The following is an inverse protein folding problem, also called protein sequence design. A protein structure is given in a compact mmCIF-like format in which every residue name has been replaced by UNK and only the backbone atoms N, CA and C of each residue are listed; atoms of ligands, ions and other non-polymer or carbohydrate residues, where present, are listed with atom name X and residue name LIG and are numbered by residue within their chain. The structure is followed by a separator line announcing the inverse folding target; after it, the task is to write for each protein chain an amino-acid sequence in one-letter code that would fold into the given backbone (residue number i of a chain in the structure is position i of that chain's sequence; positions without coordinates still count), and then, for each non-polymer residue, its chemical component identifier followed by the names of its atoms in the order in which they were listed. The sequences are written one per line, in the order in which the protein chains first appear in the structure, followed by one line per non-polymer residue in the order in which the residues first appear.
data_IF_912295682539
#
_entry.id   IF_912295682539
#
_cell.length_a   1.000
_cell.length_b   1.000
_cell.length_c   1.000
_cell.angle_alpha   90.00
_cell.angle_beta   90.00
_cell.angle_gamma   90.00
#
_symmetry.space_group_name_H-M   'P 1'
#
loop_
_entity.id
_entity.type
_entity.pdbx_description
1 polymer ?
#
# COMPACT_ATOMS: atom_id res chain seq x y z
N UNK A 1 -26.44 12.19 15.93
CA UNK A 1 -25.78 11.98 14.35
C UNK A 1 -25.25 11.08 14.26
N UNK A 2 -25.70 10.48 13.09
CA UNK A 2 -24.78 9.62 12.26
C UNK A 2 -23.92 10.19 11.54
N UNK A 3 -22.45 10.00 11.72
CA UNK A 3 -21.63 10.55 10.71
C UNK A 3 -22.48 10.40 8.94
N UNK A 4 -22.32 10.90 8.19
CA UNK A 4 -21.91 10.22 6.45
C UNK A 4 -21.19 9.35 6.03
N UNK A 5 -21.60 8.10 6.20
CA UNK A 5 -21.09 7.01 5.59
C UNK A 5 -20.00 7.39 4.54
N UNK A 6 -18.73 8.09 4.40
CA UNK A 6 -17.81 7.40 3.07
C UNK A 6 -18.37 6.71 2.64
N UNK A 7 -18.62 6.43 1.61
CA UNK A 7 -18.27 4.83 0.65
C UNK A 7 -17.28 4.27 0.15
N UNK A 8 -16.24 5.24 0.59
CA UNK A 8 -14.91 4.08 0.36
C UNK A 8 -14.53 3.12 1.59
N UNK A 9 -13.89 2.33 0.53
CA UNK A 9 -13.69 0.57 1.62
C UNK A 9 -12.45 0.91 2.16
N UNK A 10 -11.80 1.08 3.23
CA UNK A 10 -10.61 0.86 3.53
C UNK A 10 -10.18 -0.29 4.79
N UNK A 11 -9.25 -0.57 4.22
CA UNK A 11 -8.66 -1.43 5.19
C UNK A 11 -7.78 -1.03 6.29
N UNK A 12 -6.82 -1.68 7.30
CA UNK A 12 -6.62 -1.20 8.66
C UNK A 12 -5.28 -3.08 8.70
N UNK A 13 -3.87 -2.75 8.80
CA UNK A 13 -3.38 -4.23 9.26
C UNK A 13 -3.26 -3.57 10.35
N UNK A 14 -2.72 -4.55 11.19
CA UNK A 14 -2.39 -4.06 12.76
C UNK A 14 -1.28 -5.00 13.07
N UNK A 15 -0.81 -4.49 14.22
CA UNK A 15 0.86 -5.14 14.54
C UNK A 15 0.84 -6.29 14.39
N UNK A 16 0.04 -6.98 15.01
CA UNK A 16 -0.51 -8.60 15.05
C UNK A 16 -0.72 -9.46 14.24
N UNK A 17 -0.94 -8.75 12.65
CA UNK A 17 -1.04 -8.98 11.80
C UNK A 17 -2.39 -9.61 11.21
N UNK A 18 -3.11 -8.86 11.85
CA UNK A 18 -5.45 -8.91 12.07
C UNK A 18 -5.63 -7.80 10.86
N UNK A 19 -6.37 -7.72 10.44
CA UNK A 19 -7.55 -7.15 9.20
C UNK A 19 -8.61 -6.82 9.83
N UNK A 20 -8.75 -5.65 9.64
CA UNK A 20 -9.86 -4.96 9.44
C UNK A 20 -10.69 -4.24 8.59
N UNK A 21 -11.74 -4.28 8.16
CA UNK A 21 -12.65 -3.38 7.03
C UNK A 21 -13.49 -2.58 7.43
N UNK A 22 -13.55 -1.48 7.47
CA UNK A 22 -14.38 -0.31 7.62
C UNK A 22 -14.67 -0.78 9.56
N UNK A 23 -13.23 -1.20 9.99
CA UNK A 23 -13.31 -1.13 11.59
C UNK A 23 -14.19 -2.81 12.01
N UNK A 24 -14.50 -3.64 11.21
CA UNK A 24 -14.91 -5.23 10.92
C UNK A 24 -14.07 -6.23 10.91
N UNK A 25 -13.90 -7.04 11.66
CA UNK A 25 -12.19 -8.35 11.67
C UNK A 25 -13.03 -8.61 10.07
N UNK A 26 -11.78 -9.23 9.47
CA UNK A 26 -11.81 -9.61 8.42
C UNK A 26 -11.23 -11.06 7.95
N UNK A 27 -10.08 -11.20 9.17
CA UNK A 27 -9.69 -12.50 8.68
C UNK A 27 -9.13 -13.45 9.65
N UNK A 28 -8.95 -14.70 9.91
CA UNK A 28 -8.95 -15.83 10.46
C UNK A 28 -7.62 -16.06 11.23
N UNK A 29 -6.48 -14.56 10.84
CA UNK A 29 -5.14 -14.78 11.83
C UNK A 29 -4.29 -15.56 10.83
N UNK A 30 -4.09 -15.33 9.59
CA UNK A 30 -3.04 -15.29 8.72
C UNK A 30 -1.93 -14.77 8.95
N UNK A 31 -1.52 -14.14 9.64
CA UNK A 31 -0.31 -13.81 10.04
C UNK A 31 0.35 -12.62 9.16
N UNK A 32 -0.82 -11.72 8.44
CA UNK A 32 -0.22 -10.82 7.79
C UNK A 32 0.88 -9.77 7.81
N UNK A 33 1.43 -9.64 6.77
CA UNK A 33 2.65 -8.40 6.48
C UNK A 33 2.10 -7.59 6.06
N UNK A 34 1.03 -7.64 5.10
CA UNK A 34 0.60 -6.40 4.07
C UNK A 34 -0.52 -6.93 3.27
N UNK A 35 -0.94 -5.85 3.26
CA UNK A 35 -2.41 -5.74 2.32
C UNK A 35 -2.37 -4.43 1.56
N UNK A 36 -3.36 -5.18 0.06
CA UNK A 36 -4.22 -4.03 -0.91
C UNK A 36 -5.17 -4.59 -1.35
N UNK A 37 -6.24 -3.84 -1.66
CA UNK A 37 -7.09 -3.48 -2.14
C UNK A 37 -7.65 -3.29 -3.66
N UNK A 38 -8.25 -3.49 -4.24
CA UNK A 38 -8.99 -2.94 -5.51
C UNK A 38 -10.07 -3.60 -6.25
N UNK A 39 -11.14 -2.45 -6.48
CA UNK A 39 -12.30 -3.45 -7.31
C UNK A 39 -13.32 -4.16 -5.88
N UNK A 40 -13.79 -5.15 -6.35
CA UNK A 40 -14.28 -6.39 -4.82
C UNK A 40 -13.24 -6.50 -4.48
N UNK A 41 -12.24 -6.79 -4.61
CA UNK A 41 -11.59 -7.66 -4.54
C UNK A 41 -9.92 -7.16 -3.13
N UNK A 42 -9.95 -7.68 -1.88
CA UNK A 42 -8.82 -7.66 -1.14
C UNK A 42 -7.76 -8.44 -1.19
N UNK A 43 -6.53 -8.36 -0.69
CA UNK A 43 -5.38 -9.27 -0.90
C UNK A 43 -4.50 -8.81 0.13
N UNK A 44 -4.10 -10.33 0.87
CA UNK A 44 -3.36 -10.38 1.86
C UNK A 44 -2.36 -11.19 1.92
N UNK A 45 -0.84 -10.23 1.58
CA UNK A 45 0.31 -11.12 2.20
C UNK A 45 0.76 -11.21 3.55
N UNK A 46 1.13 -12.49 3.84
CA UNK A 46 1.29 -13.15 4.89
C UNK A 46 2.82 -13.29 5.03
N UNK A 47 3.35 -12.93 6.45
CA UNK A 47 4.51 -13.16 7.22
C UNK A 47 5.43 -14.19 6.59
N UNK A 48 4.49 -15.55 6.31
CA UNK A 48 5.21 -16.85 5.99
C UNK A 48 5.29 -16.19 4.56
N UNK A 49 4.41 -15.73 3.57
CA UNK A 49 4.95 -15.37 1.79
C UNK A 49 3.70 -15.87 0.84
N UNK A 50 2.74 -16.61 2.14
CA UNK A 50 1.62 -17.20 0.88
C UNK A 50 0.31 -15.54 0.77
N UNK A 51 -0.20 -15.93 -0.21
CA UNK A 51 -0.99 -14.94 -0.77
C UNK A 51 -2.50 -15.64 -0.69
N UNK A 52 -3.30 -14.21 -0.17
CA UNK A 52 -4.55 -15.01 0.07
C UNK A 52 -5.23 -13.77 -0.93
N UNK A 53 -6.60 -14.20 -1.52
CA UNK A 53 -7.64 -13.35 -2.25
C UNK A 53 -9.08 -13.22 -1.51
N UNK A 54 -9.50 -12.49 -1.42
CA UNK A 54 -11.28 -12.45 -0.06
C UNK A 54 -10.37 -14.27 0.24
N UNK A 55 -9.90 -14.48 1.13
CA UNK A 55 -9.42 -15.45 2.23
C UNK A 55 -9.67 -16.44 1.98
N UNK A 56 -9.32 -16.92 0.08
CA UNK A 56 -8.69 -17.91 -0.63
C UNK A 56 -7.18 -17.84 -1.02
N UNK A 57 -6.22 -18.76 -0.73
CA UNK A 57 -4.98 -18.75 -0.85
C UNK A 57 -4.69 -19.14 -2.63
N UNK A 58 -3.88 -18.20 -3.21
CA UNK A 58 -3.29 -17.95 -4.47
C UNK A 58 -2.27 -18.34 -4.93
N UNK A 59 -1.47 -18.78 -3.83
CA UNK A 59 -0.13 -18.62 -4.12
C UNK A 59 0.30 -19.20 -2.67
N UNK A 60 1.57 -20.14 -2.65
CA UNK A 60 2.27 -20.97 -1.78
C UNK A 60 3.40 -20.37 -1.51
N UNK A 61 4.34 -19.12 -1.66
CA UNK A 61 5.08 -18.19 -1.37
C UNK A 61 6.35 -17.90 -1.83
N UNK A 62 6.10 -16.42 -1.61
CA UNK A 62 7.62 -15.44 -2.12
C UNK A 62 7.76 -15.51 -0.71
N UNK A 63 9.28 -15.05 -0.87
CA UNK A 63 9.84 -14.08 0.43
C UNK A 63 9.29 -12.71 0.02
N UNK A 64 8.12 -12.58 0.24
CA UNK A 64 7.17 -11.07 -0.14
C UNK A 64 7.55 -10.10 1.08
N UNK A 65 7.94 -8.90 0.67
CA UNK A 65 7.86 -7.97 1.64
C UNK A 65 6.75 -6.61 1.45
N UNK A 66 6.26 -7.02 0.33
CA UNK A 66 4.90 -5.99 -0.27
C UNK A 66 4.34 -6.80 -1.47
N UNK A 67 3.15 -6.35 -1.12
CA UNK A 67 1.83 -6.55 -2.68
C UNK A 67 0.78 -5.30 -2.61
N UNK A 68 0.74 -5.34 -4.46
CA UNK A 68 0.15 -4.23 -4.54
C UNK A 68 -0.98 -4.76 -5.85
N UNK A 69 -1.93 -3.97 -6.04
CA UNK A 69 -2.80 -5.20 -6.78
C UNK A 69 -3.78 -3.89 -7.77
N UNK A 70 -4.30 -4.20 -8.95
CA UNK A 70 -4.90 -3.49 -9.72
C UNK A 70 -6.05 -4.46 -9.94
N UNK A 71 -7.66 -3.92 -10.75
CA UNK A 71 -8.67 -5.00 -10.61
C UNK A 71 -8.22 -6.25 -11.73
N UNK A 72 -7.19 -6.63 -12.02
CA UNK A 72 -6.47 -7.39 -13.22
C UNK A 72 -5.67 -8.11 -12.42
N UNK A 73 -4.55 -7.26 -11.96
CA UNK A 73 -3.12 -8.04 -11.86
C UNK A 73 -3.11 -7.99 -10.19
N UNK A 74 -2.27 -8.87 -9.66
CA UNK A 74 -1.39 -8.39 -8.25
C UNK A 74 -0.19 -8.82 -8.51
N UNK A 75 0.62 -8.15 -7.83
CA UNK A 75 1.92 -7.78 -7.29
C UNK A 75 2.05 -8.21 -6.53
N UNK A 76 3.76 -8.90 -6.37
CA UNK A 76 4.46 -9.30 -5.24
C UNK A 76 5.85 -8.64 -5.40
N UNK A 77 6.44 -7.44 -4.38
CA UNK A 77 8.13 -7.13 -4.41
C UNK A 77 8.44 -8.76 -3.25
N UNK A 78 9.32 -8.74 -3.78
CA UNK A 78 10.36 -9.65 -2.48
C UNK A 78 11.63 -8.88 -1.76
N UNK A 79 12.32 -9.60 -0.71
CA UNK A 79 13.18 -9.23 -0.18
C UNK A 79 14.35 -9.14 -1.24
N UNK A 80 14.72 -10.09 -1.85
CA UNK A 80 15.74 -9.74 -2.83
C UNK A 80 15.38 -8.68 -4.45
N UNK A 81 14.49 -8.07 -3.96
CA UNK A 81 14.15 -7.26 -5.19
C UNK A 81 13.46 -7.17 -6.24
N UNK A 82 13.36 -8.65 -6.63
CA UNK A 82 12.27 -8.65 -7.45
C UNK A 82 10.65 -8.59 -7.37
N UNK A 83 10.15 -8.41 -8.15
CA UNK A 83 8.53 -7.97 -8.97
C UNK A 83 8.11 -9.75 -9.42
N UNK A 84 7.53 -9.61 -9.08
CA UNK A 84 6.22 -10.82 -9.62
C UNK A 84 4.97 -9.94 -9.58
N UNK A 85 4.55 -10.32 -11.09
CA UNK A 85 2.71 -10.09 -11.53
C UNK A 85 2.16 -11.49 -11.94
N UNK A 86 1.09 -11.65 -11.35
CA UNK A 86 0.53 -12.75 -11.30
C UNK A 86 1.14 -14.21 -11.17
N UNK A 87 2.15 -13.89 -10.17
CA UNK A 87 3.20 -15.36 -10.06
C UNK A 87 4.26 -15.36 -11.39
N UNK A 88 4.52 -14.28 -12.50
CA UNK A 88 5.37 -14.11 -13.54
C UNK A 88 6.30 -13.73 -12.62
N UNK A 89 7.64 -13.48 -13.06
CA UNK A 89 8.93 -12.80 -12.70
C UNK A 89 8.93 -11.19 -13.63
N UNK A 90 8.64 -10.25 -13.46
CA UNK A 90 8.81 -9.17 -14.20
C UNK A 90 10.21 -8.17 -14.38
N UNK A 91 10.59 -8.43 -13.49
CA UNK A 91 12.15 -7.12 -13.40
C UNK A 91 13.04 -7.95 -11.86
N UNK A 92 13.94 -8.04 -11.91
CA UNK A 92 15.28 -7.91 -11.07
C UNK A 92 15.81 -7.05 -10.48
N UNK A 93 15.89 -6.82 -8.95
CA UNK A 93 17.27 -6.64 -8.44
C UNK A 93 16.93 -4.81 -7.89
N UNK A 94 15.63 -4.37 -7.54
CA UNK A 94 15.66 -3.29 -6.61
C UNK A 94 16.21 -4.02 -5.26
N UNK A 95 16.93 -2.70 -4.22
CA UNK A 95 16.84 -2.52 -3.01
C UNK A 95 15.34 -2.63 -2.27
N UNK A 96 14.79 -2.78 -2.61
CA UNK A 96 13.42 -2.68 -2.41
C UNK A 96 12.70 -2.56 -1.14
N UNK A 97 11.66 -1.41 -1.35
CA UNK A 97 11.41 -1.40 0.00
C UNK A 97 9.88 -1.25 0.23
N UNK A 98 9.41 -1.01 -1.05
CA UNK A 98 7.30 -0.88 -1.35
C UNK A 98 7.11 -0.96 -2.31
N UNK A 99 5.73 -1.62 -2.68
CA UNK A 99 5.48 -1.46 -4.18
C UNK A 99 3.86 -0.76 -4.27
N UNK A 100 3.65 -0.09 -5.35
CA UNK A 100 2.47 -0.02 -5.50
C UNK A 100 1.94 -0.22 -6.86
N UNK A 101 0.69 -0.12 -7.45
CA UNK A 101 0.09 -0.31 -8.74
C UNK A 101 -1.30 0.01 -8.96
N UNK A 102 -1.59 0.80 -10.02
CA UNK A 102 -2.77 1.59 -10.99
C UNK A 102 -2.32 1.31 -12.38
N UNK A 103 -4.02 0.42 -12.52
CA UNK A 103 -4.27 0.57 -13.95
C UNK A 103 -3.23 -0.48 -14.77
N UNK A 104 -2.49 -0.44 -15.62
CA UNK A 104 -1.24 -1.12 -16.60
C UNK A 104 -0.07 -0.91 -15.46
N UNK A 105 0.19 0.11 -14.43
CA UNK A 105 1.88 0.97 -14.48
C UNK A 105 1.80 -0.18 -12.55
N UNK A 106 2.88 -0.36 -12.55
CA UNK A 106 3.79 -0.86 -11.14
C UNK A 106 4.66 0.17 -11.43
N UNK A 107 4.90 0.49 -9.77
CA UNK A 107 5.53 1.45 -8.79
C UNK A 107 6.77 0.78 -7.68
N UNK A 108 7.61 0.85 -8.04
CA UNK A 108 9.05 0.27 -6.70
C UNK A 108 9.44 1.51 -6.01
N UNK A 109 9.05 1.57 -5.05
CA UNK A 109 10.16 2.09 -4.08
C UNK A 109 10.94 1.41 -3.59
N UNK A 110 12.32 2.14 -3.99
CA UNK A 110 13.57 1.35 -2.86
C UNK A 110 13.89 1.90 -1.52
N UNK A 111 14.96 0.86 -0.71
CA UNK A 111 15.04 1.46 0.83
C UNK A 111 16.41 2.74 0.69
N UNK A 112 16.73 3.15 -1.13
CA UNK A 112 17.32 4.41 -0.99
C UNK A 112 16.25 5.87 -1.22
N UNK A 113 15.12 5.85 -1.23
CA UNK A 113 14.11 6.50 -1.34
C UNK A 113 13.89 6.39 -2.98
N UNK A 114 14.14 5.60 -3.61
CA UNK A 114 14.19 6.06 -5.57
C UNK A 114 13.09 5.18 -5.61
N UNK A 115 12.66 5.69 -7.23
CA UNK A 115 10.74 5.47 -7.12
C UNK A 115 11.09 5.14 -8.89
N UNK A 116 10.74 4.00 -8.90
CA UNK A 116 10.60 2.83 -10.50
C UNK A 116 9.29 3.03 -11.06
N UNK A 117 8.89 3.12 -11.79
CA UNK A 117 7.49 3.18 -12.46
C UNK A 117 7.78 2.12 -14.09
N UNK A 118 7.31 0.79 -13.80
CA UNK A 118 7.59 -0.12 -15.13
C UNK A 118 9.05 -0.75 -15.32
N UNK A 119 9.91 -0.55 -14.58
CA UNK A 119 11.49 -0.87 -14.46
C UNK A 119 12.21 0.49 -14.30
N UNK A 120 11.45 1.64 -14.90
CA UNK A 120 12.45 3.26 -15.30
C UNK A 120 12.41 4.31 -13.74
N UNK A 121 13.60 4.63 -13.79
CA UNK A 121 13.27 5.43 -12.09
C UNK A 121 12.50 6.97 -12.90
N UNK A 122 11.80 7.40 -12.46
CA UNK A 122 10.63 8.19 -12.50
C UNK A 122 11.02 9.36 -11.37
N UNK A 123 11.77 9.46 -10.14
CA UNK A 123 12.12 10.22 -8.97
C UNK A 123 12.77 11.05 -9.27
N UNK A 124 13.22 12.54 -8.28
CA UNK A 124 14.46 13.39 -8.23
C UNK A 124 15.25 13.14 -6.80
N UNK A 125 15.08 11.84 -6.62
CA UNK A 125 15.90 11.51 -5.42
C UNK A 125 15.18 12.10 -3.83
N UNK A 126 13.94 11.77 -3.57
CA UNK A 126 12.95 12.04 -2.65
C UNK A 126 13.29 10.83 -1.68
N UNK A 127 13.06 11.34 -0.48
CA UNK A 127 13.70 10.01 0.65
C UNK A 127 12.57 9.81 1.01
N UNK A 128 12.26 9.07 -0.15
CA UNK A 128 10.50 8.03 0.17
C UNK A 128 10.51 6.93 0.83
N UNK A 129 9.53 6.68 2.18
CA UNK A 129 9.26 5.91 2.56
C UNK A 129 8.08 4.72 2.65
N UNK A 130 7.37 5.60 1.81
CA UNK A 130 5.95 4.33 1.23
C UNK A 130 5.13 5.16 -0.42
N UNK A 131 4.93 4.30 -0.56
CA UNK A 131 4.19 4.38 -1.52
C UNK A 131 2.80 3.59 -2.02
N UNK A 132 1.59 4.72 -2.86
CA UNK A 132 0.72 4.14 -3.66
C UNK A 132 0.49 4.75 -4.99
N UNK A 133 -0.44 4.31 -5.32
CA UNK A 133 -0.85 4.60 -6.77
C UNK A 133 -2.00 4.22 -7.13
N UNK A 134 -2.88 5.26 -7.85
CA UNK A 134 -4.47 5.73 -8.41
C UNK A 134 -4.67 6.50 -9.46
N UNK A 135 -5.50 5.31 -10.69
CA UNK A 135 -5.34 5.77 -11.89
C UNK A 135 -3.87 6.61 -12.24
N UNK A 136 -3.61 7.14 -12.80
CA UNK A 136 -2.54 8.15 -13.29
C UNK A 136 -1.49 8.50 -12.57
N UNK A 137 -1.92 8.66 -11.34
CA UNK A 137 -1.07 9.05 -10.00
C UNK A 137 -0.60 8.33 -9.09
N UNK A 138 0.57 9.03 -9.20
CA UNK A 138 1.53 8.23 -7.84
C UNK A 138 1.84 9.10 -7.02
N UNK A 139 1.71 8.65 -5.44
CA UNK A 139 1.55 9.20 -3.99
C UNK A 139 2.88 8.68 -3.67
N UNK A 140 4.05 9.78 -3.01
CA UNK A 140 4.90 9.36 -1.92
C UNK A 140 4.87 9.74 -1.04
N UNK A 141 4.80 9.30 0.15
CA UNK A 141 5.45 9.32 1.46
C UNK A 141 6.89 9.27 1.61
N UNK A 142 7.15 10.72 2.10
CA UNK A 142 9.01 10.86 2.88
C UNK A 142 9.53 10.90 4.37
N UNK A 143 10.45 10.31 4.60
CA UNK A 143 10.73 10.26 6.06
C UNK A 143 10.58 11.79 6.77
N UNK A 144 10.30 12.71 5.95
CA UNK A 144 9.97 13.90 6.88
C UNK A 144 8.14 14.22 6.67
N UNK A 145 7.50 12.97 6.29
CA UNK A 145 6.36 13.43 6.42
C UNK A 145 5.40 13.84 5.52
N UNK A 146 6.15 14.70 4.13
CA UNK A 146 5.71 15.54 3.02
C UNK A 146 5.06 14.18 2.22
N UNK A 147 3.66 14.38 1.41
CA UNK A 147 3.20 13.87 0.24
C UNK A 147 3.48 14.28 -0.80
N UNK A 148 3.97 14.08 -1.85
CA UNK A 148 4.40 14.30 -2.97
C UNK A 148 2.95 13.46 -4.13
N UNK A 149 2.50 13.94 -5.23
CA UNK A 149 2.14 13.41 -5.93
C UNK A 149 2.27 13.90 -7.58
N UNK A 150 2.81 12.46 -8.26
CA UNK A 150 3.56 12.98 -9.35
C UNK A 150 5.09 13.41 -9.51
N UNK A 151 5.36 13.56 -8.13
CA UNK A 151 6.85 14.30 -8.11
C UNK A 151 6.29 15.97 -7.89
N UNK A 152 5.52 16.33 -7.46
CA UNK A 152 4.73 18.22 -6.89
C UNK A 152 4.34 17.44 -5.38
N UNK A 153 4.72 18.40 -4.59
CA UNK A 153 4.49 18.45 -3.48
C UNK A 153 3.18 19.05 -2.96
N UNK A 154 2.56 18.25 -2.58
CA UNK A 154 0.68 18.20 -2.28
C UNK A 154 0.63 18.32 -0.23
N UNK A 155 1.30 18.15 0.27
CA UNK A 155 0.81 18.44 1.81
C UNK A 155 2.49 18.61 2.71
N UNK A 156 2.32 19.32 3.50
CA UNK A 156 3.17 20.06 4.65
C UNK A 156 3.90 18.93 5.27
N UNK A 157 3.43 18.04 5.47
CA UNK A 157 3.75 16.55 6.62
C UNK A 157 3.11 16.13 7.82
N UNK A 158 2.71 14.88 7.77
CA UNK A 158 2.65 14.28 8.57
C UNK A 158 3.51 13.61 9.70
N UNK A 159 3.70 12.95 10.92
CA UNK A 159 4.54 11.60 11.55
C UNK A 159 3.91 10.54 11.24
N UNK A 160 3.73 10.64 9.74
CA UNK A 160 2.80 9.10 9.12
C UNK A 160 4.10 8.18 8.81
N UNK A 161 3.47 6.66 8.45
CA UNK A 161 4.35 6.11 8.67
C UNK A 161 3.79 4.86 7.08
N UNK A 162 2.84 5.47 6.58
CA UNK A 162 2.26 4.22 5.13
C UNK A 162 1.13 5.12 4.67
N UNK A 163 0.62 5.33 3.34
CA UNK A 163 -0.27 5.70 2.25
C UNK A 163 -0.41 5.10 1.50
N UNK A 164 -2.05 5.21 1.47
CA UNK A 164 -2.86 4.37 0.48
C UNK A 164 -3.39 5.26 -0.98
N UNK A 165 -3.96 5.35 -1.61
CA UNK A 165 -4.56 6.13 -2.87
C UNK A 165 -5.70 4.97 -3.60
N UNK A 166 -6.87 5.90 -3.62
CA UNK A 166 -7.92 5.11 -4.00
C UNK A 166 -9.09 6.29 -4.75
N UNK A 167 -9.74 6.23 -5.62
CA UNK A 167 -10.56 7.19 -6.04
C UNK A 167 -10.14 8.74 -6.25
N UNK A 168 -9.31 8.89 -6.39
CA UNK A 168 -8.40 10.15 -6.76
C UNK A 168 -7.80 10.62 -5.54
N UNK A 169 -8.05 10.09 -4.53
CA UNK A 169 -7.91 10.51 -2.72
C UNK A 169 -6.33 9.63 -2.38
N UNK A 170 -5.92 10.44 -1.59
CA UNK A 170 -4.59 9.64 -0.60
C UNK A 170 -5.29 9.74 0.59
N UNK A 171 -4.69 8.73 1.05
CA UNK A 171 -4.95 8.51 2.67
C UNK A 171 -3.65 8.15 3.38
N UNK A 172 -3.67 8.67 4.54
CA UNK A 172 -2.37 8.82 5.23
C UNK A 172 -2.78 7.84 6.75
N UNK A 173 -1.83 6.53 7.08
CA UNK A 173 -1.70 6.30 8.56
C UNK A 173 -0.86 6.74 9.60
N UNK A 174 -1.21 7.81 10.55
CA UNK A 174 0.17 8.47 11.39
C UNK A 174 0.82 6.88 11.84
N UNK A 175 1.88 7.39 12.35
CA UNK A 175 2.69 6.64 13.66
C UNK A 175 1.76 6.43 14.98
N UNK A 176 0.86 7.77 15.46
CA UNK A 176 -0.21 7.44 15.78
C UNK A 176 -1.79 6.79 16.13
N UNK A 177 -1.42 5.99 14.69
CA UNK A 177 -2.61 5.42 14.36
C UNK A 177 -4.04 6.11 13.77
N UNK A 178 -3.47 7.61 13.65
CA UNK A 178 -5.11 8.32 13.03
C UNK A 178 -4.47 8.31 11.55
N UNK A 179 -6.09 8.66 11.16
CA UNK A 179 -6.09 8.53 9.55
C UNK A 179 -7.13 9.50 8.98
N UNK A 180 -5.62 10.07 7.76
CA UNK A 180 -6.08 11.36 7.00
C UNK A 180 -6.70 10.77 5.53
N UNK A 181 -7.60 11.80 5.02
CA UNK A 181 -7.33 11.65 3.69
C UNK A 181 -7.26 13.15 2.75
N UNK A 182 -6.77 13.46 2.28
CA UNK A 182 -6.44 15.07 1.57
C UNK A 182 -5.92 15.76 2.76
N UNK A 183 -5.23 15.09 3.61
CA UNK A 183 -4.67 16.11 4.68
C UNK A 183 -5.84 16.36 5.90
N UNK A 184 -7.10 15.94 5.65
CA UNK A 184 -8.12 16.28 6.66
C UNK A 184 -8.32 14.86 7.67
N UNK A 185 -8.10 14.69 8.53
CA UNK A 185 -8.44 13.71 9.58
C UNK A 185 -9.84 13.58 9.82
N UNK A 186 -9.79 11.97 9.49
CA UNK A 186 -10.89 11.09 8.80
C UNK A 186 -11.26 10.11 10.49
N UNK A 187 -10.49 9.56 10.94
CA UNK A 187 -10.50 9.21 12.20
C UNK A 187 -9.32 9.08 13.30
N UNK A 188 -9.95 9.13 14.24
CA UNK A 188 -8.64 9.27 15.58
C UNK A 188 -7.70 8.31 16.08
N UNK A 189 -7.98 7.30 15.03
CA UNK A 189 -6.89 6.11 14.94
C UNK A 189 -7.62 4.39 15.66
N UNK A 190 -6.82 3.55 14.91
CA UNK A 190 -6.43 2.34 15.41
C UNK A 190 -4.97 1.84 14.74
N UNK A 191 -4.60 1.43 16.25
CA UNK A 191 -3.46 0.98 16.00
C UNK A 191 -2.89 -0.03 15.42
N UNK A 192 -2.90 0.66 13.67
CA UNK A 192 -2.81 -0.20 12.72
C UNK A 192 -1.33 0.02 11.96
N UNK A 193 -0.67 -1.15 10.98
CA UNK A 193 0.81 -1.04 10.83
C UNK A 193 0.86 -0.19 9.49
N UNK A 194 -0.50 -0.69 8.52
CA UNK A 194 -0.34 -0.24 7.25
C UNK A 194 -2.07 -0.15 6.88
N UNK A 195 -2.57 0.51 5.84
CA UNK A 195 -3.44 1.09 5.51
C UNK A 195 -3.67 0.89 3.86
N UNK A 196 -4.80 0.10 3.34
CA UNK A 196 -5.04 0.40 1.83
C UNK A 196 -6.61 0.77 1.83
N UNK A 197 -6.88 1.12 0.39
CA UNK A 197 -7.79 1.90 0.43
C UNK A 197 -8.42 1.57 -1.31
N UNK A 198 -9.70 1.44 -1.29
CA UNK A 198 -10.36 0.70 -2.64
C UNK A 198 -11.76 1.58 -3.05
#
# INVERSE_FOLDING_TARGET
MKAPHDESTWYILTEVGKVFENGAKIDDGYGALDIAASGSDWYILTKAGKIFKNGTKIDEGYAGVGIAVTDRDWYILTEGGKVFKNGVKIDEDYASQDIAAAGNDWYVLTKAGKVFKNGNKIDDDYSGIAIAADGADWYLLTESGKVFKNGAKVDEGYTAKDIAAAHGDWYLLTVEGKVFKNGSKIDEGYGGVGIAAR
#
